data_IF_387350786962
#
_entry.id   IF_387350786962
#
_cell.length_a   1.000
_cell.length_b   1.000
_cell.length_c   1.000
_cell.angle_alpha   90.00
_cell.angle_beta   90.00
_cell.angle_gamma   90.00
#
_symmetry.space_group_name_H-M   'P 1'
#
loop_
_entity.id
_entity.type
_entity.pdbx_description
1 polymer ?
#
# COMPACT_ATOMS: atom_id res chain seq x y z
N UNK A 1 -28.56 22.77 19.51
CA UNK A 1 -28.87 24.00 18.55
C UNK A 1 -27.79 25.21 19.47
N UNK A 2 -27.02 25.70 19.05
CA UNK A 2 -26.09 26.43 19.53
C UNK A 2 -26.64 28.03 19.58
N UNK A 3 -26.85 28.13 21.11
CA UNK A 3 -27.52 29.42 21.24
C UNK A 3 -26.87 30.53 20.69
N UNK A 4 -25.19 30.26 20.70
CA UNK A 4 -23.88 31.17 20.04
C UNK A 4 -24.33 31.75 18.70
N UNK A 5 -24.98 30.92 18.15
CA UNK A 5 -25.01 30.77 16.57
C UNK A 5 -26.57 31.88 16.41
N UNK A 6 -27.12 31.64 17.32
CA UNK A 6 -28.37 32.62 17.24
C UNK A 6 -28.62 34.00 17.64
N UNK A 7 -27.83 34.14 18.52
CA UNK A 7 -27.41 35.63 19.25
C UNK A 7 -26.38 36.35 18.40
N UNK A 8 -25.30 36.04 17.25
CA UNK A 8 -24.53 36.31 16.51
C UNK A 8 -25.62 36.63 15.12
N UNK A 9 -26.80 36.16 14.42
CA UNK A 9 -27.17 35.97 13.43
C UNK A 9 -28.19 37.26 13.63
N UNK A 10 -29.28 37.66 15.35
CA UNK A 10 -29.69 38.20 16.06
C UNK A 10 -28.82 39.72 15.45
N UNK A 11 -28.09 39.69 15.63
CA UNK A 11 -26.37 41.21 15.75
C UNK A 11 -26.63 41.37 14.74
N UNK A 12 -26.38 40.51 13.69
CA UNK A 12 -25.98 40.76 11.97
C UNK A 12 -27.81 41.90 11.29
N UNK A 13 -29.05 41.65 11.81
CA UNK A 13 -29.96 42.13 11.69
C UNK A 13 -30.48 43.29 12.55
N UNK A 14 -29.59 43.48 13.54
CA UNK A 14 -30.09 44.73 14.49
C UNK A 14 -29.52 46.15 13.98
N UNK A 15 -30.63 47.03 13.90
CA UNK A 15 -30.04 47.89 12.93
C UNK A 15 -29.55 49.07 13.99
N UNK A 16 -29.23 49.15 15.27
CA UNK A 16 -28.41 49.24 16.49
C UNK A 16 -27.53 48.97 16.88
N UNK A 17 -26.67 48.07 16.03
CA UNK A 17 -25.36 47.56 16.53
C UNK A 17 -24.58 48.01 15.46
N UNK A 18 -23.27 48.18 15.88
CA UNK A 18 -22.19 48.53 14.65
C UNK A 18 -21.83 47.98 13.87
N UNK A 19 -21.40 49.06 12.94
CA UNK A 19 -20.73 47.68 11.62
C UNK A 19 -19.53 47.02 12.23
N UNK A 20 -18.49 47.81 12.86
CA UNK A 20 -17.74 46.59 13.58
C UNK A 20 -17.72 46.02 14.40
N UNK A 21 -19.11 45.71 15.21
CA UNK A 21 -19.64 44.37 15.90
C UNK A 21 -20.51 43.59 15.16
N UNK A 22 -21.37 43.83 14.13
CA UNK A 22 -21.23 43.31 12.79
C UNK A 22 -20.59 42.12 12.46
N UNK A 23 -19.25 43.00 11.54
CA UNK A 23 -18.16 42.66 11.58
C UNK A 23 -17.92 40.87 12.27
N UNK A 24 -17.54 41.57 13.44
CA UNK A 24 -17.45 40.42 14.66
C UNK A 24 -18.25 39.21 14.64
N UNK A 25 -19.94 39.62 14.36
CA UNK A 25 -20.73 38.51 14.62
C UNK A 25 -20.51 37.59 13.56
N UNK A 26 -19.82 38.50 12.10
CA UNK A 26 -19.72 37.26 11.20
C UNK A 26 -18.05 35.97 11.26
N UNK A 27 -17.30 37.20 11.31
CA UNK A 27 -16.17 36.00 11.60
C UNK A 27 -16.59 34.65 12.68
N UNK A 28 -17.25 35.12 14.08
CA UNK A 28 -17.52 34.08 14.87
C UNK A 28 -18.76 33.37 14.52
N UNK A 29 -19.23 33.41 13.52
CA UNK A 29 -20.24 32.60 12.93
C UNK A 29 -19.29 31.44 11.39
N UNK A 30 -18.60 31.89 11.44
CA UNK A 30 -17.15 31.29 9.57
C UNK A 30 -16.29 30.61 11.41
N UNK A 31 -15.89 30.64 12.52
CA UNK A 31 -15.18 30.00 13.20
C UNK A 31 -16.46 28.83 13.74
N UNK A 32 -17.52 28.79 13.97
CA UNK A 32 -18.18 28.06 14.77
C UNK A 32 -18.99 27.14 13.45
N UNK A 33 -18.74 27.60 12.09
CA UNK A 33 -19.19 26.91 11.15
C UNK A 33 -18.09 25.45 10.93
N UNK A 34 -16.67 26.09 11.42
CA UNK A 34 -15.61 25.33 10.66
C UNK A 34 -15.44 24.42 11.84
N UNK A 35 -15.64 24.80 13.01
CA UNK A 35 -15.34 23.84 14.16
C UNK A 35 -16.66 22.75 14.20
N UNK A 36 -18.12 23.32 13.68
CA UNK A 36 -18.75 21.71 13.41
C UNK A 36 -18.48 21.23 12.09
N UNK A 37 -17.84 21.80 11.08
CA UNK A 37 -17.16 20.73 10.16
C UNK A 37 -16.03 19.43 10.37
N UNK A 38 -15.03 20.09 11.69
CA UNK A 38 -13.88 19.49 12.37
C UNK A 38 -14.47 18.53 13.06
N UNK A 39 -15.97 18.83 13.97
CA UNK A 39 -16.51 17.40 14.80
C UNK A 39 -17.02 17.00 14.59
N UNK A 40 -18.05 17.05 12.71
CA UNK A 40 -18.41 15.96 11.62
C UNK A 40 -17.30 15.29 11.07
N UNK A 41 -16.46 15.51 10.61
CA UNK A 41 -15.00 14.47 10.33
C UNK A 41 -14.56 14.01 11.68
N UNK A 42 -14.52 14.22 12.86
CA UNK A 42 -14.48 13.34 13.89
C UNK A 42 -15.40 12.23 14.79
N UNK A 43 -16.98 12.30 13.96
CA UNK A 43 -17.78 11.76 14.62
C UNK A 43 -17.82 10.53 13.06
N UNK A 44 -17.54 11.19 12.05
CA UNK A 44 -17.38 10.17 10.90
C UNK A 44 -16.27 9.28 10.83
N UNK A 45 -15.03 9.52 11.67
CA UNK A 45 -13.86 8.84 11.82
C UNK A 45 -14.10 7.53 13.18
N UNK A 46 -15.49 7.91 13.86
CA UNK A 46 -16.35 6.68 14.98
C UNK A 46 -16.65 5.61 14.60
N UNK A 47 -16.90 5.64 12.85
CA UNK A 47 -17.52 4.12 12.30
C UNK A 47 -17.07 3.39 11.62
N UNK A 48 -15.49 4.03 11.86
CA UNK A 48 -14.87 2.53 10.52
C UNK A 48 -14.17 1.65 11.64
N UNK A 49 -15.24 0.85 11.54
CA UNK A 49 -15.09 -1.07 12.40
C UNK A 49 -13.60 -1.37 11.23
N UNK A 50 -12.20 -1.46 12.51
CA UNK A 50 -11.32 -1.58 11.97
C UNK A 50 -11.59 -3.22 11.85
N UNK A 51 -10.90 -3.22 10.21
CA UNK A 51 -10.55 -4.82 9.99
C UNK A 51 -9.44 -4.90 9.85
N UNK A 52 -8.66 -4.21 11.57
CA UNK A 52 -7.00 -4.75 11.86
C UNK A 52 -7.28 -5.92 12.36
N UNK A 53 -7.21 -6.89 12.15
CA UNK A 53 -7.37 -8.33 12.22
C UNK A 53 -5.32 -8.46 12.42
N UNK A 54 -5.06 -7.88 13.57
CA UNK A 54 -3.78 -8.24 13.93
C UNK A 54 -2.59 -8.19 13.03
N UNK A 55 -2.21 -6.98 12.60
CA UNK A 55 -1.20 -5.96 12.71
C UNK A 55 -0.35 -5.55 13.80
N UNK A 56 -0.07 -6.64 14.67
CA UNK A 56 0.90 -6.21 15.76
C UNK A 56 2.35 -6.49 15.32
N UNK A 57 2.75 -4.97 15.39
CA UNK A 57 4.64 -5.21 14.36
C UNK A 57 4.38 -4.69 12.87
N UNK A 58 4.26 -3.30 12.86
CA UNK A 58 5.42 -2.74 11.79
C UNK A 58 5.50 -1.15 12.67
N UNK A 59 5.33 -1.23 13.88
CA UNK A 59 6.03 -0.04 14.00
C UNK A 59 7.56 -0.22 13.41
N UNK A 60 7.65 0.21 11.93
CA UNK A 60 8.69 0.71 11.99
C UNK A 60 9.03 2.16 11.52
N UNK A 61 9.89 2.09 13.34
CA UNK A 61 10.76 3.27 14.32
C UNK A 61 11.68 2.88 13.25
N UNK A 62 11.62 3.99 12.01
CA UNK A 62 12.69 4.54 11.53
C UNK A 62 14.17 4.97 12.47
N UNK A 63 14.73 4.64 13.63
CA UNK A 63 15.38 5.22 14.66
C UNK A 63 16.68 5.17 13.41
N UNK A 64 17.32 6.43 13.42
CA UNK A 64 18.03 7.02 12.28
C UNK A 64 18.13 7.02 10.88
N UNK A 65 18.60 8.30 10.52
CA UNK A 65 18.16 8.82 8.98
C UNK A 65 19.66 8.23 8.40
N UNK A 66 20.60 7.65 8.87
CA UNK A 66 21.67 6.89 8.51
C UNK A 66 21.57 5.35 7.93
N UNK A 67 20.82 4.78 8.27
CA UNK A 67 20.86 3.47 8.32
C UNK A 67 19.97 2.75 6.99
N UNK A 68 20.85 2.32 5.60
CA UNK A 68 20.43 1.46 4.57
C UNK A 68 18.96 1.08 5.25
N UNK A 69 18.04 1.19 3.99
CA UNK A 69 16.15 0.22 4.51
C UNK A 69 16.97 -0.93 4.23
N UNK A 70 16.23 -2.01 4.98
CA UNK A 70 16.09 -3.22 4.97
C UNK A 70 15.78 -4.15 3.78
N UNK A 71 16.35 -4.89 3.02
CA UNK A 71 16.01 -5.45 1.72
C UNK A 71 15.50 -5.51 1.82
N UNK A 72 14.36 -6.27 2.19
CA UNK A 72 12.93 -6.50 2.24
C UNK A 72 12.06 -5.07 1.75
N UNK A 73 11.97 -4.41 2.63
CA UNK A 73 11.78 -2.89 2.46
C UNK A 73 12.27 -2.46 0.52
N UNK A 74 13.25 -2.46 0.60
CA UNK A 74 13.79 -1.69 -0.86
C UNK A 74 13.05 -2.89 -1.97
N UNK A 75 13.16 -3.95 -1.57
CA UNK A 75 12.37 -5.04 -2.90
C UNK A 75 10.82 -4.79 -2.79
N UNK A 76 10.38 -4.13 -1.50
CA UNK A 76 8.90 -4.19 -1.87
C UNK A 76 8.69 -2.51 -2.48
N UNK A 77 9.53 -1.67 -1.64
CA UNK A 77 9.41 -0.56 -3.02
C UNK A 77 9.35 -0.52 -3.53
N UNK A 78 10.57 -1.24 -4.62
CA UNK A 78 10.81 -1.34 -6.04
C UNK A 78 9.83 -2.21 -6.55
N UNK A 79 9.08 -3.04 -6.20
CA UNK A 79 7.20 -3.47 -6.44
C UNK A 79 6.75 -2.92 -6.74
N UNK A 80 6.40 -1.89 -5.57
CA UNK A 80 5.36 -0.77 -5.89
C UNK A 80 5.82 0.49 -7.12
N UNK A 81 6.86 0.68 -6.99
CA UNK A 81 7.45 1.74 -8.31
C UNK A 81 7.53 0.77 -9.36
N UNK A 82 7.53 -0.24 -9.71
CA UNK A 82 7.07 -0.99 -11.08
C UNK A 82 5.71 -1.06 -11.28
N UNK A 83 4.71 -1.64 -10.38
CA UNK A 83 3.31 -1.18 -10.28
C UNK A 83 3.58 -0.37 -10.76
N UNK A 84 3.21 0.80 -10.35
CA UNK A 84 3.01 2.07 -10.65
C UNK A 84 3.46 2.74 -11.64
N UNK A 85 4.58 1.80 -12.97
CA UNK A 85 4.98 2.18 -13.99
C UNK A 85 3.38 1.57 -14.96
N UNK A 86 3.35 0.74 -14.46
CA UNK A 86 2.59 -0.16 -15.17
C UNK A 86 0.52 0.46 -15.25
N UNK A 87 0.53 1.34 -13.81
CA UNK A 87 -0.94 1.59 -13.55
C UNK A 87 -1.01 3.07 -14.91
N UNK A 88 -2.40 2.59 -15.44
CA UNK A 88 -2.63 4.00 -16.06
C UNK A 88 -3.32 5.15 -15.73
N UNK A 89 -3.79 4.73 -14.47
CA UNK A 89 -3.63 5.72 -13.85
C UNK A 89 -3.19 7.13 -13.08
N UNK A 90 -1.70 6.66 -12.81
CA UNK A 90 -0.93 7.66 -12.81
C UNK A 90 -0.09 8.02 -13.90
N UNK A 91 0.04 9.53 -13.20
CA UNK A 91 0.34 10.54 -14.22
C UNK A 91 1.63 10.24 -14.99
N UNK A 92 2.37 10.72 -16.02
CA UNK A 92 3.83 10.57 -16.58
C UNK A 92 4.66 11.36 -15.71
N UNK A 93 4.80 12.49 -15.09
CA UNK A 93 5.20 12.65 -13.92
C UNK A 93 5.31 11.49 -12.87
N UNK A 94 4.76 11.10 -12.34
CA UNK A 94 4.88 9.69 -11.29
C UNK A 94 5.53 8.68 -11.75
N UNK A 95 5.34 8.19 -13.12
CA UNK A 95 6.20 7.08 -13.60
C UNK A 95 7.65 7.27 -14.24
N UNK A 96 7.79 8.90 -14.34
CA UNK A 96 9.42 9.14 -13.99
C UNK A 96 9.73 9.51 -12.77
N UNK A 97 9.30 9.46 -11.89
CA UNK A 97 10.15 9.27 -10.58
C UNK A 97 9.96 8.02 -10.02
N UNK A 98 8.82 6.82 -10.27
CA UNK A 98 9.10 5.95 -10.33
C UNK A 98 10.43 5.07 -10.71
N UNK A 99 10.53 5.38 -11.82
CA UNK A 99 11.81 5.03 -12.93
C UNK A 99 12.99 5.39 -12.24
N UNK A 100 12.91 6.84 -12.20
CA UNK A 100 14.16 6.84 -10.83
C UNK A 100 14.56 6.69 -9.43
N UNK A 101 13.56 6.36 -8.70
CA UNK A 101 13.88 5.70 -7.63
C UNK A 101 14.03 3.83 -7.75
N UNK A 102 13.95 3.39 -9.09
CA UNK A 102 14.02 2.03 -9.52
C UNK A 102 14.91 2.21 -9.75
N UNK A 103 16.07 3.01 -10.45
CA UNK A 103 17.69 2.82 -10.55
C UNK A 103 17.99 3.35 -9.54
N UNK A 104 17.69 4.61 -8.32
CA UNK A 104 18.87 4.46 -7.25
C UNK A 104 18.92 3.16 -6.67
N UNK A 105 17.26 2.58 -5.65
CA UNK A 105 17.63 1.35 -4.83
C UNK A 105 17.82 0.28 -5.51
N UNK A 106 18.43 -0.77 -6.42
CA UNK A 106 18.86 -1.44 -6.71
C UNK A 106 18.06 -2.95 -6.31
N UNK A 107 17.29 -2.68 -6.98
CA UNK A 107 16.48 -4.11 -6.43
C UNK A 107 17.02 -5.41 -6.39
N UNK A 108 18.01 -5.46 -7.03
CA UNK A 108 18.53 -7.15 -7.51
C UNK A 108 19.78 -7.46 -6.42
N UNK A 109 20.50 -6.13 -6.30
CA UNK A 109 21.33 -6.20 -4.58
C UNK A 109 20.61 -6.44 -3.45
N UNK A 110 19.34 -6.00 -2.92
CA UNK A 110 18.71 -6.58 -2.04
C UNK A 110 18.06 -7.87 -2.60
N UNK A 111 17.89 -8.17 -3.72
CA UNK A 111 17.32 -9.62 -3.59
C UNK A 111 18.22 -10.67 -3.24
N UNK A 112 19.78 -10.40 -3.73
CA UNK A 112 20.51 -11.33 -3.25
C UNK A 112 21.47 -11.46 -1.95
N UNK A 113 20.84 -9.90 -1.43
CA UNK A 113 21.40 -9.88 0.23
C UNK A 113 20.12 -10.77 1.01
N UNK A 114 19.14 -10.77 0.42
CA UNK A 114 17.64 -11.71 1.39
C UNK A 114 17.73 -13.07 1.13
N UNK A 115 18.09 -13.34 -0.37
CA UNK A 115 17.55 -14.36 -0.79
C UNK A 115 18.78 -15.10 -1.95
N UNK A 116 20.05 -14.34 -1.62
CA UNK A 116 20.97 -15.20 -2.21
C UNK A 116 22.14 -16.26 -1.86
N UNK A 117 21.39 -16.33 -0.45
CA UNK A 117 21.77 -18.03 0.48
C UNK A 117 21.19 -18.72 0.70
N UNK A 118 19.99 -18.94 0.26
CA UNK A 118 19.21 -19.99 0.84
C UNK A 118 18.70 -20.69 -0.61
N UNK A 119 19.45 -21.78 -0.80
CA UNK A 119 18.82 -22.83 -2.04
C UNK A 119 17.18 -23.55 -1.68
N UNK A 120 16.50 -22.64 -3.15
CA UNK A 120 15.13 -23.17 -2.81
C UNK A 120 14.67 -24.78 -2.52
N UNK A 121 13.97 -25.16 -1.31
CA UNK A 121 13.71 -26.70 -1.36
C UNK A 121 13.44 -27.08 -2.79
N UNK A 122 14.20 -28.75 -2.43
CA UNK A 122 14.38 -29.02 -3.94
C UNK A 122 12.72 -29.59 -4.05
N UNK A 123 12.11 -30.03 -3.08
CA UNK A 123 10.65 -30.35 -2.87
C UNK A 123 9.80 -29.44 -3.17
N UNK A 124 10.08 -28.37 -3.20
CA UNK A 124 9.04 -26.93 -3.97
C UNK A 124 9.22 -26.75 -5.14
N UNK A 125 10.56 -26.88 -5.50
CA UNK A 125 10.87 -26.78 -6.91
C UNK A 125 10.24 -27.84 -7.57
N UNK A 126 10.52 -29.11 -7.17
CA UNK A 126 9.54 -30.11 -7.71
C UNK A 126 7.94 -30.45 -8.05
N UNK A 127 7.89 -29.58 -7.03
CA UNK A 127 6.36 -29.77 -6.59
C UNK A 127 5.84 -28.46 -7.64
N UNK A 128 6.58 -27.17 -7.90
CA UNK A 128 5.94 -26.72 -9.17
C UNK A 128 6.64 -27.06 -10.99
N UNK A 129 7.37 -27.86 -10.65
CA UNK A 129 7.72 -28.55 -12.03
C UNK A 129 6.30 -29.42 -12.21
N UNK A 130 6.08 -30.11 -11.26
CA UNK A 130 4.86 -30.76 -11.51
C UNK A 130 3.20 -30.66 -11.74
N UNK A 131 3.55 -29.35 -11.51
CA UNK A 131 2.41 -28.41 -11.49
C UNK A 131 2.43 -28.27 -12.80
N UNK A 132 3.32 -27.62 -13.35
CA UNK A 132 3.99 -27.47 -14.93
C UNK A 132 3.39 -28.71 -15.90
N UNK A 133 4.20 -29.42 -15.53
CA UNK A 133 3.64 -30.75 -16.59
C UNK A 133 2.21 -31.37 -16.55
N UNK A 134 1.54 -31.01 -15.67
CA UNK A 134 -0.07 -31.07 -15.70
C UNK A 134 -0.69 -29.86 -16.43
N UNK A 135 -0.18 -28.89 -16.13
CA UNK A 135 -0.88 -27.65 -16.87
C UNK A 135 -1.09 -27.40 -18.57
N UNK A 136 -2.14 -27.84 -19.14
CA UNK A 136 -2.94 -28.34 -20.22
C UNK A 136 -2.91 -26.67 -20.89
N UNK A 137 -2.73 -25.34 -20.12
CA UNK A 137 -2.61 -23.86 -20.84
C UNK A 137 -1.10 -23.98 -21.21
N UNK A 138 -0.25 -24.51 -20.68
CA UNK A 138 1.02 -24.53 -21.57
C UNK A 138 1.27 -25.52 -22.68
N UNK A 139 2.46 -25.07 -23.29
CA UNK A 139 3.19 -26.21 -24.63
C UNK A 139 3.45 -27.22 -24.08
N UNK A 140 3.32 -28.49 -25.20
CA UNK A 140 4.04 -29.69 -24.93
C UNK A 140 5.91 -29.52 -24.50
N UNK A 141 6.46 -28.98 -25.36
CA UNK A 141 7.82 -28.06 -24.95
C UNK A 141 7.94 -28.14 -23.51
N UNK A 142 7.26 -26.98 -23.00
CA UNK A 142 7.51 -26.82 -21.97
C UNK A 142 6.84 -27.45 -20.90
N UNK A 143 5.96 -28.38 -21.28
CA UNK A 143 5.92 -29.69 -19.79
C UNK A 143 6.87 -30.58 -20.09
N UNK A 144 7.51 -31.33 -21.22
CA UNK A 144 8.40 -32.13 -21.69
C UNK A 144 9.45 -31.61 -20.74
N UNK A 145 10.04 -30.40 -20.86
CA UNK A 145 11.44 -30.28 -20.13
C UNK A 145 11.14 -30.18 -18.88
N UNK A 146 10.22 -29.68 -17.85
CA UNK A 146 9.87 -29.56 -16.56
C UNK A 146 10.02 -31.11 -16.06
N UNK A 147 8.50 -32.28 -16.88
CA UNK A 147 8.98 -33.48 -16.91
C UNK A 147 10.25 -34.31 -16.64
N UNK A 148 11.47 -33.60 -18.03
CA UNK A 148 13.18 -34.02 -18.06
C UNK A 148 13.49 -33.63 -16.67
N UNK A 149 13.17 -32.48 -16.03
CA UNK A 149 14.18 -31.79 -14.50
C UNK A 149 13.38 -32.54 -13.93
N UNK A 150 11.98 -32.54 -13.44
CA UNK A 150 11.69 -34.07 -12.50
C UNK A 150 12.67 -35.27 -12.33
N UNK A 151 12.42 -35.60 -13.67
CA UNK A 151 13.72 -37.29 -13.64
C UNK A 151 14.85 -37.24 -13.20
N UNK A 152 15.82 -35.92 -13.68
CA UNK A 152 17.15 -35.35 -13.23
C UNK A 152 16.92 -35.58 -11.81
N UNK A 153 16.21 -34.36 -11.46
CA UNK A 153 16.22 -34.35 -9.73
C UNK A 153 15.35 -35.58 -9.17
N UNK A 154 15.48 -36.74 -9.38
CA UNK A 154 14.86 -38.00 -8.97
C UNK A 154 13.54 -38.12 -8.02
N UNK A 155 12.78 -36.60 -8.66
CA UNK A 155 11.09 -37.01 -8.52
C UNK A 155 10.15 -37.54 -9.41
N UNK A 156 10.34 -38.37 -10.53
CA UNK A 156 10.07 -38.53 -11.29
C UNK A 156 8.70 -40.00 -10.52
N UNK A 157 7.48 -39.40 -10.68
CA UNK A 157 7.46 -40.13 -9.97
C UNK A 157 6.68 -41.47 -10.86
N UNK A 158 6.93 -42.77 -10.03
CA UNK A 158 5.91 -44.11 -10.59
C UNK A 158 4.76 -43.96 -10.01
N UNK A 159 4.27 -43.20 -11.50
CA UNK A 159 2.60 -43.16 -11.28
C UNK A 159 2.16 -44.60 -12.04
N UNK A 160 2.90 -45.91 -11.41
CA UNK A 160 2.12 -46.86 -11.97
C UNK A 160 1.39 -47.40 -10.35
N UNK A 161 0.57 -47.67 -10.88
CA UNK A 161 -0.35 -48.47 -9.45
C UNK A 161 -1.16 -47.65 -8.52
N UNK A 162 -2.12 -47.07 -8.93
CA UNK A 162 -3.63 -46.84 -7.73
C UNK A 162 -4.68 -46.91 -8.18
#
# INVERSE_FOLDING_TARGET
MDSDKLTFRRALHNPHVSETAKEHARQSLQDLNEDEARREMQEEAGQHVPYHRQHRRYETRHASADQPMPPQERINAARGYKAALHNPLVSEEGKEHARRMLLEMDDQEAREELYGEKPKSPTRVAAGLKAVTHNRRLSDSTRYTAAQKLREMGYAQEEEQR
#
